data_IF_001108827302
#
_entry.id   IF_001108827302
#
_cell.length_a   1.000
_cell.length_b   1.000
_cell.length_c   1.000
_cell.angle_alpha   90.00
_cell.angle_beta   90.00
_cell.angle_gamma   90.00
#
_symmetry.space_group_name_H-M   'P 1'
#
loop_
_entity.id
_entity.type
_entity.pdbx_description
1 polymer ?
#
# COMPACT_ATOMS: atom_id res chain seq x y z
N UNK A 1 -25.25 -32.40 -14.93
CA UNK A 1 -25.92 -30.65 -14.29
C UNK A 1 -25.37 -30.54 -12.89
N UNK A 2 -26.04 -31.54 -11.53
CA UNK A 2 -25.80 -31.23 -10.70
C UNK A 2 -24.40 -30.97 -10.26
N UNK A 3 -23.51 -32.44 -10.37
CA UNK A 3 -22.41 -32.29 -10.38
C UNK A 3 -21.60 -30.80 -10.45
N UNK A 4 -21.82 -30.29 -11.90
CA UNK A 4 -21.42 -29.25 -12.53
C UNK A 4 -21.79 -28.00 -11.55
N UNK A 5 -23.03 -28.04 -11.21
CA UNK A 5 -23.61 -26.56 -10.04
C UNK A 5 -23.19 -26.74 -8.62
N UNK A 6 -22.53 -28.13 -7.92
CA UNK A 6 -21.76 -28.30 -6.86
C UNK A 6 -20.51 -27.80 -7.05
N UNK A 7 -19.95 -27.66 -7.84
CA UNK A 7 -18.57 -27.16 -8.52
C UNK A 7 -18.66 -25.88 -8.79
N UNK A 8 -19.23 -25.50 -9.31
CA UNK A 8 -19.58 -23.85 -9.02
C UNK A 8 -19.99 -23.02 -7.82
N UNK A 9 -20.84 -23.63 -7.01
CA UNK A 9 -20.99 -23.60 -5.56
C UNK A 9 -19.63 -23.19 -4.64
N UNK A 10 -18.94 -24.32 -5.26
CA UNK A 10 -17.47 -24.41 -4.24
C UNK A 10 -16.75 -23.21 -4.78
N UNK A 11 -16.62 -23.01 -6.42
CA UNK A 11 -15.46 -22.09 -6.68
C UNK A 11 -16.17 -20.61 -6.09
N UNK A 12 -17.61 -20.66 -5.82
CA UNK A 12 -17.56 -19.29 -5.39
C UNK A 12 -17.74 -19.05 -3.70
N UNK A 13 -17.35 -20.26 -3.13
CA UNK A 13 -17.34 -20.30 -1.46
C UNK A 13 -15.74 -19.58 -1.61
N UNK A 14 -14.42 -20.28 -2.48
CA UNK A 14 -13.33 -20.05 -2.48
C UNK A 14 -13.24 -18.50 -2.99
N UNK A 15 -14.23 -18.19 -4.19
CA UNK A 15 -13.95 -16.48 -4.19
C UNK A 15 -14.06 -15.83 -3.00
N UNK A 16 -15.36 -16.04 -2.57
CA UNK A 16 -15.58 -14.90 -0.85
C UNK A 16 -14.56 -15.27 0.05
N UNK A 17 -14.00 -16.33 0.38
CA UNK A 17 -13.15 -16.35 1.24
C UNK A 17 -11.92 -15.61 0.93
N UNK A 18 -11.54 -15.76 -0.22
CA UNK A 18 -10.14 -14.73 -0.63
C UNK A 18 -10.99 -13.13 -0.56
N UNK A 19 -11.96 -13.05 -1.02
CA UNK A 19 -12.16 -11.63 -1.24
C UNK A 19 -12.78 -11.18 0.52
N UNK A 20 -13.09 -11.89 1.68
CA UNK A 20 -13.16 -11.90 2.77
C UNK A 20 -11.93 -11.81 3.60
N UNK A 21 -10.68 -12.36 2.94
CA UNK A 21 -8.91 -12.14 3.43
C UNK A 21 -8.71 -10.65 3.03
N UNK A 22 -8.95 -10.51 2.39
CA UNK A 22 -8.45 -9.12 1.34
C UNK A 22 -9.27 -7.66 2.17
N UNK A 23 -10.43 -8.09 2.50
CA UNK A 23 -10.95 -7.38 3.69
C UNK A 23 -10.59 -7.08 4.76
N UNK A 24 -9.97 -8.53 5.22
CA UNK A 24 -9.55 -8.53 6.67
C UNK A 24 -8.27 -7.15 6.53
N UNK A 25 -7.37 -7.58 5.51
CA UNK A 25 -6.12 -7.44 5.18
C UNK A 25 -6.02 -5.43 5.30
N UNK A 26 -6.83 -4.71 4.50
CA UNK A 26 -7.96 -3.58 4.67
C UNK A 26 -7.71 -3.17 6.19
N UNK A 27 -9.10 -3.65 6.60
CA UNK A 27 -9.24 -3.73 8.15
C UNK A 27 -7.89 -3.40 8.91
N UNK A 28 -7.04 -4.31 9.08
CA UNK A 28 -5.84 -4.27 9.38
C UNK A 28 -4.78 -3.24 9.25
N UNK A 29 -4.81 -2.42 8.04
CA UNK A 29 -3.72 -1.49 7.80
C UNK A 29 -4.71 -0.50 7.66
N UNK A 30 -6.29 0.02 7.97
CA UNK A 30 -6.38 1.06 8.53
C UNK A 30 -5.86 1.25 9.49
N UNK A 31 -6.33 0.29 10.27
CA UNK A 31 -6.20 0.30 12.11
C UNK A 31 -4.60 0.87 12.27
N UNK A 32 -3.66 0.03 11.72
CA UNK A 32 -2.38 0.46 11.52
C UNK A 32 -2.16 1.61 11.54
N UNK A 33 -2.78 2.72 10.42
CA UNK A 33 -2.92 3.39 10.48
C UNK A 33 -3.40 4.96 11.27
N UNK A 34 -4.45 4.54 11.72
CA UNK A 34 -5.27 4.95 13.63
C UNK A 34 -4.03 5.25 14.27
N UNK A 35 -3.39 4.12 14.41
CA UNK A 35 -2.23 3.51 15.99
C UNK A 35 -1.10 4.79 15.49
N UNK A 36 -0.75 4.94 14.05
CA UNK A 36 0.09 5.82 13.53
C UNK A 36 -0.34 7.52 13.99
N UNK A 37 -1.60 7.35 13.40
CA UNK A 37 -2.05 8.92 13.82
C UNK A 37 -2.46 9.22 15.25
N UNK A 38 -2.52 8.38 16.04
CA UNK A 38 -2.45 8.48 17.45
C UNK A 38 -0.75 8.86 18.24
N UNK A 39 -0.44 8.01 17.43
CA UNK A 39 1.41 8.53 18.15
C UNK A 39 1.84 9.88 17.42
N UNK A 40 0.93 10.19 16.59
CA UNK A 40 1.52 12.01 15.89
C UNK A 40 0.98 12.65 16.87
N UNK A 41 -0.62 12.39 17.18
CA UNK A 41 -1.34 13.01 17.92
C UNK A 41 -0.94 13.31 19.95
N UNK A 42 -0.10 12.41 19.62
CA UNK A 42 0.25 12.45 21.71
C UNK A 42 1.30 13.63 20.94
N UNK A 43 2.62 13.38 20.05
CA UNK A 43 3.54 13.94 20.22
C UNK A 43 3.34 15.90 19.92
N UNK A 44 2.21 15.36 18.89
CA UNK A 44 1.69 17.48 18.32
C UNK A 44 0.85 17.74 20.06
N UNK A 45 0.29 17.16 20.63
CA UNK A 45 -0.31 17.80 22.01
C UNK A 45 1.03 17.84 23.17
N UNK A 46 1.84 16.87 23.24
CA UNK A 46 2.84 17.17 24.04
C UNK A 46 4.07 18.44 23.62
N UNK A 47 3.94 18.79 22.15
CA UNK A 47 5.03 19.82 21.76
C UNK A 47 3.82 20.91 22.20
N UNK A 48 2.51 20.96 21.80
CA UNK A 48 2.17 22.22 22.04
C UNK A 48 1.92 22.42 23.38
N UNK A 49 1.78 21.76 24.50
CA UNK A 49 1.67 22.38 26.03
C UNK A 49 3.55 22.87 25.87
N UNK A 50 4.62 22.65 25.09
CA UNK A 50 6.07 23.54 25.72
C UNK A 50 6.34 23.85 24.67
N UNK A 51 5.90 25.14 23.87
CA UNK A 51 6.34 25.94 22.92
C UNK A 51 6.99 26.93 24.04
N UNK A 52 8.03 27.16 23.09
CA UNK A 52 9.09 27.97 23.73
C UNK A 52 10.04 28.35 22.39
N UNK A 53 9.78 28.36 21.10
CA UNK A 53 10.44 29.05 20.50
C UNK A 53 9.83 28.66 18.55
N UNK A 54 10.26 29.53 17.46
CA UNK A 54 10.11 29.07 16.55
C UNK A 54 9.81 27.89 15.86
N UNK A 55 11.30 27.42 16.31
CA UNK A 55 11.48 26.36 15.97
C UNK A 55 10.80 25.36 16.60
N UNK A 56 10.12 24.75 17.55
CA UNK A 56 8.80 24.24 18.39
C UNK A 56 7.48 24.45 17.33
N UNK A 57 7.43 25.71 16.38
CA UNK A 57 6.08 25.75 16.25
C UNK A 57 6.47 25.24 14.52
N UNK A 58 7.69 24.58 13.91
CA UNK A 58 7.85 24.36 12.85
C UNK A 58 7.96 23.03 12.76
N UNK A 59 8.26 22.39 14.55
CA UNK A 59 7.98 21.20 14.37
C UNK A 59 6.70 20.16 14.82
N UNK A 60 5.95 21.25 15.28
CA UNK A 60 4.21 21.45 15.43
C UNK A 60 3.29 21.11 13.69
N UNK A 61 4.37 22.57 12.94
CA UNK A 61 3.73 22.33 11.43
C UNK A 61 3.95 20.95 10.45
N UNK A 62 5.45 20.01 10.82
CA UNK A 62 5.48 19.13 10.12
C UNK A 62 4.58 17.97 10.76
N UNK A 63 4.64 17.86 12.10
CA UNK A 63 3.97 16.92 12.56
C UNK A 63 2.63 16.55 12.59
N UNK A 64 2.13 18.11 11.92
CA UNK A 64 0.75 18.44 11.43
C UNK A 64 0.48 18.11 10.17
N UNK A 65 1.36 17.80 9.30
CA UNK A 65 1.37 17.92 7.47
C UNK A 65 1.56 16.11 7.99
N UNK A 66 1.97 15.45 8.64
CA UNK A 66 2.04 14.49 9.03
C UNK A 66 0.84 13.53 8.92
N UNK A 67 0.04 14.12 10.33
CA UNK A 67 -1.31 13.65 10.71
C UNK A 67 -2.23 13.65 8.95
N UNK A 68 -2.42 14.89 8.60
CA UNK A 68 -2.73 15.30 7.29
C UNK A 68 -2.42 14.27 6.39
N UNK A 69 -1.11 13.79 6.19
CA UNK A 69 -0.97 12.79 5.13
C UNK A 69 -1.56 11.36 5.48
N UNK A 70 -1.35 10.77 6.68
CA UNK A 70 -2.03 9.52 7.25
C UNK A 70 -4.06 9.68 6.96
N UNK A 71 -4.38 10.95 7.52
CA UNK A 71 -5.73 11.10 7.54
C UNK A 71 -6.41 11.24 5.48
N UNK A 72 -5.03 11.28 4.41
CA UNK A 72 -5.80 11.44 3.50
C UNK A 72 -5.29 9.09 3.09
N UNK A 73 -4.44 8.94 3.42
CA UNK A 73 -3.97 7.56 3.26
C UNK A 73 -5.51 7.14 3.99
N UNK A 74 -5.87 6.92 5.32
CA UNK A 74 -7.05 6.39 5.15
C UNK A 74 -8.47 6.48 4.85
N UNK A 75 -8.72 7.57 4.77
CA UNK A 75 -9.82 7.89 3.13
C UNK A 75 -9.75 7.36 2.14
N UNK A 76 -8.73 6.76 1.65
CA UNK A 76 -7.71 6.10 0.37
C UNK A 76 -8.40 4.75 0.52
N UNK A 77 -7.45 4.44 2.01
CA UNK A 77 -8.20 3.00 2.72
C UNK A 77 -9.76 2.94 3.20
N UNK A 78 -10.24 3.58 3.52
CA UNK A 78 -11.69 3.44 4.10
C UNK A 78 -12.91 3.44 2.57
N UNK A 79 -12.03 4.10 1.19
CA UNK A 79 -12.87 3.84 0.24
C UNK A 79 -12.54 2.46 -0.48
N UNK A 80 -11.40 1.57 -0.45
CA UNK A 80 -11.24 0.29 -0.90
C UNK A 80 -11.95 -0.19 -0.05
N UNK A 81 -12.02 -0.37 1.09
CA UNK A 81 -13.06 -0.97 2.05
C UNK A 81 -13.96 -1.02 1.76
N UNK A 82 -14.58 0.11 1.58
CA UNK A 82 -16.06 0.19 0.98
C UNK A 82 -16.68 -0.43 -0.31
N UNK A 83 -16.09 -0.46 -1.30
CA UNK A 83 -15.46 -0.92 -2.43
C UNK A 83 -15.68 -2.34 -2.24
N UNK A 84 -14.53 -3.22 -1.33
CA UNK A 84 -14.37 -4.46 -1.09
C UNK A 84 -15.42 -5.35 -0.55
N UNK A 85 -16.42 -4.27 1.08
CA UNK A 85 -17.49 -4.77 1.31
C UNK A 85 -18.56 -4.93 0.64
N UNK A 86 -18.82 -4.14 -0.19
CA UNK A 86 -20.11 -4.12 -1.80
C UNK A 86 -19.54 -5.40 -2.53
N UNK A 87 -18.23 -5.82 -2.89
CA UNK A 87 -17.74 -7.47 -3.33
C UNK A 87 -18.18 -8.49 -3.21
N UNK A 88 -18.14 -8.37 -1.32
CA UNK A 88 -18.13 -9.30 -0.67
C UNK A 88 -19.53 -9.69 -0.47
N UNK A 89 -20.30 -8.66 -0.62
CA UNK A 89 -22.01 -8.96 -0.29
C UNK A 89 -22.76 -9.18 -1.67
N UNK A 90 -22.09 -8.88 -3.05
CA UNK A 90 -22.57 -9.19 -4.26
C UNK A 90 -22.30 -10.59 -4.25
N UNK A 91 -20.85 -11.15 -3.81
CA UNK A 91 -21.21 -12.29 -3.96
C UNK A 91 -21.40 -13.61 -3.27
N UNK A 92 -21.59 -12.85 -1.92
CA UNK A 92 -23.04 -13.40 -0.97
C UNK A 92 -24.38 -13.94 -1.33
N UNK A 93 -24.67 -12.78 -2.00
CA UNK A 93 -25.88 -12.99 -2.63
C UNK A 93 -25.74 -13.84 -4.43
N UNK A 94 -24.56 -14.14 -5.05
CA UNK A 94 -25.02 -15.01 -6.12
C UNK A 94 -24.67 -15.84 -5.79
N UNK A 95 -24.03 -16.11 -4.34
CA UNK A 95 -23.38 -18.10 -3.85
C UNK A 95 -25.34 -17.97 -2.90
N UNK A 96 -25.88 -17.72 -2.44
CA UNK A 96 -27.25 -17.74 -2.31
C UNK A 96 -28.21 -17.95 -3.10
N UNK A 97 -28.06 -17.53 -4.42
CA UNK A 97 -28.65 -17.62 -5.43
C UNK A 97 -28.70 -19.14 -6.52
N UNK A 98 -27.60 -19.13 -6.08
CA UNK A 98 -26.58 -20.75 -6.81
C UNK A 98 -27.42 -21.86 -5.91
N UNK A 99 -27.33 -21.56 -4.34
CA UNK A 99 -27.71 -22.53 -3.30
C UNK A 99 -28.75 -22.52 -3.63
N UNK A 100 -29.91 -22.11 -3.51
CA UNK A 100 -31.20 -21.90 -3.47
C UNK A 100 -31.71 -22.43 -4.95
N UNK A 101 -30.73 -22.62 -6.22
CA UNK A 101 -30.64 -22.81 -7.41
C UNK A 101 -30.87 -24.80 -7.06
N UNK A 102 -29.84 -25.02 -7.19
CA UNK A 102 -29.05 -26.23 -6.71
C UNK A 102 -30.52 -27.37 -5.29
N UNK A 103 -30.95 -26.22 -4.59
CA UNK A 103 -31.30 -27.43 -3.71
C UNK A 103 -33.41 -27.62 -4.53
N UNK A 104 -33.65 -26.04 -5.23
CA UNK A 104 -34.93 -26.68 -6.28
C UNK A 104 -34.76 -27.60 -7.30
N UNK A 105 -33.27 -27.53 -7.93
CA UNK A 105 -33.09 -28.85 -8.91
C UNK A 105 -32.98 -30.29 -8.23
N UNK A 106 -32.66 -30.41 -6.48
CA UNK A 106 -32.41 -31.80 -6.29
C UNK A 106 -33.67 -31.95 -5.53
N UNK A 107 -34.62 -31.25 -5.46
CA UNK A 107 -35.96 -31.54 -4.93
C UNK A 107 -37.06 -31.63 -6.63
N UNK A 108 -37.03 -30.99 -8.00
CA UNK A 108 -37.26 -31.49 -9.27
C UNK A 108 -36.90 -33.10 -8.79
N UNK A 109 -35.30 -33.65 -9.25
CA UNK A 109 -34.91 -35.03 -9.43
C UNK A 109 -35.79 -35.53 -8.40
N UNK A 110 -35.53 -35.82 -7.52
CA UNK A 110 -36.67 -36.33 -6.16
C UNK A 110 -37.95 -36.59 -6.36
N UNK A 111 -38.39 -35.66 -6.75
CA UNK A 111 -40.22 -35.93 -7.73
C UNK A 111 -40.03 -36.79 -8.84
N UNK A 112 -39.35 -36.53 -9.89
CA UNK A 112 -39.39 -36.87 -11.04
C UNK A 112 -38.69 -38.58 -10.60
N UNK A 113 -38.27 -39.01 -10.21
CA UNK A 113 -37.80 -40.36 -9.59
C UNK A 113 -39.00 -40.85 -8.70
N UNK A 114 -39.47 -40.33 -7.43
CA UNK A 114 -40.86 -40.99 -7.58
C UNK A 114 -41.77 -41.10 -8.15
N UNK A 115 -41.77 -40.39 -9.06
CA UNK A 115 -43.14 -40.63 -10.14
C UNK A 115 -42.86 -41.66 -11.27
N UNK A 116 -41.66 -41.97 -11.15
CA UNK A 116 -41.05 -43.29 -12.18
C UNK A 116 -41.02 -44.12 -11.01
N UNK A 117 -41.08 -44.41 -9.75
CA UNK A 117 -41.29 -45.56 -8.89
C UNK A 117 -42.60 -45.42 -8.42
N UNK A 118 -43.90 -44.73 -8.10
CA UNK A 118 -44.93 -44.67 -8.61
C UNK A 118 -45.81 -45.23 -10.08
N UNK A 119 -44.89 -44.93 -11.65
CA UNK A 119 -45.32 -45.56 -12.57
C UNK A 119 -44.79 -47.04 -12.55
N UNK A 120 -43.30 -47.01 -11.98
CA UNK A 120 -42.76 -48.42 -12.38
C UNK A 120 -44.23 -49.43 -11.63
N UNK A 121 -44.35 -49.42 -10.18
CA UNK A 121 -45.45 -49.88 -9.24
C UNK A 121 -46.49 -49.83 -9.42
N UNK A 122 -47.17 -48.95 -10.09
CA UNK A 122 -48.60 -49.22 -11.02
C UNK A 122 -48.08 -50.04 -11.89
N UNK A 123 -47.16 -49.81 -13.24
CA UNK A 123 -46.93 -50.69 -14.00
C UNK A 123 -47.19 -52.40 -13.52
N UNK A 124 -45.43 -52.91 -11.94
CA UNK A 124 -46.06 -54.23 -11.48
C UNK A 124 -47.11 -54.61 -10.80
N UNK A 125 -48.28 -53.61 -10.57
CA UNK A 125 -49.33 -53.87 -9.88
C UNK A 125 -50.25 -54.42 -11.07
N UNK A 126 -50.41 -53.54 -12.13
CA UNK A 126 -51.11 -54.03 -13.33
C UNK A 126 -50.76 -54.99 -14.18
N UNK A 127 -49.00 -55.62 -14.13
CA UNK A 127 -48.74 -57.09 -14.59
C UNK A 127 -49.69 -58.16 -13.51
N UNK A 128 -49.00 -57.66 -11.89
CA UNK A 128 -49.58 -58.82 -11.60
C UNK A 128 -50.99 -59.17 -11.62
N UNK A 129 -52.10 -57.89 -11.87
CA UNK A 129 -53.24 -58.20 -12.33
C UNK A 129 -53.79 -58.20 -13.33
N UNK A 130 -53.18 -58.66 -14.32
CA UNK A 130 -53.12 -59.32 -15.66
C UNK A 130 -52.50 -60.76 -15.44
N UNK A 131 -51.40 -60.81 -15.25
CA UNK A 131 -50.76 -62.49 -14.95
C UNK A 131 -51.78 -63.61 -14.71
N UNK A 132 -52.62 -63.30 -13.31
CA UNK A 132 -53.55 -64.24 -13.14
C UNK A 132 -54.49 -64.42 -13.76
N UNK A 133 -54.70 -63.34 -15.03
CA UNK A 133 -55.92 -64.13 -16.28
C UNK A 133 -55.07 -64.00 -17.35
N UNK A 134 -53.81 -63.63 -17.82
CA UNK A 134 -53.04 -64.04 -18.98
C UNK A 134 -52.56 -65.23 -19.20
N UNK A 135 -52.57 -65.80 -17.81
CA UNK A 135 -52.02 -67.20 -18.02
C UNK A 135 -53.33 -68.28 -18.08
N UNK A 136 -54.04 -67.93 -17.92
CA UNK A 136 -55.31 -68.56 -18.71
C UNK A 136 -56.17 -68.30 -20.27
N UNK A 137 -55.49 -67.05 -20.27
CA UNK A 137 -55.42 -67.20 -21.84
C UNK A 137 -54.56 -67.63 -23.10
N UNK A 138 -53.20 -67.46 -22.06
CA UNK A 138 -52.27 -68.08 -22.95
C UNK A 138 -52.05 -69.60 -23.01
N UNK A 139 -52.65 -70.25 -22.02
CA UNK A 139 -52.62 -72.04 -21.80
C UNK A 139 -53.52 -72.06 -23.38
N UNK A 140 -54.49 -71.49 -23.88
CA UNK A 140 -55.34 -71.22 -24.68
C UNK A 140 -55.14 -70.65 -25.76
N UNK A 141 -53.83 -69.91 -25.90
CA UNK A 141 -53.70 -69.51 -27.58
C UNK A 141 -52.46 -70.01 -28.27
N UNK A 142 -51.74 -70.80 -27.70
CA UNK A 142 -50.72 -71.54 -28.03
C UNK A 142 -50.96 -72.51 -29.14
N UNK A 143 -51.97 -72.89 -29.33
CA UNK A 143 -52.67 -73.57 -30.88
C UNK A 143 -53.09 -73.64 -31.74
N UNK A 144 -52.99 -72.41 -32.30
CA UNK A 144 -53.30 -71.49 -33.07
C UNK A 144 -52.39 -70.44 -33.81
N UNK A 145 -51.57 -70.21 -34.94
CA UNK A 145 -51.15 -69.30 -35.53
C UNK A 145 -49.95 -69.22 -35.08
N UNK A 146 -48.32 -69.36 -35.80
CA UNK A 146 -47.52 -69.06 -36.92
C UNK A 146 -48.66 -68.17 -37.68
N UNK A 147 -47.81 -66.78 -37.69
CA UNK A 147 -46.95 -66.00 -38.99
C UNK A 147 -46.87 -64.54 -38.29
N UNK A 148 -45.98 -63.80 -38.71
CA UNK A 148 -45.72 -62.32 -38.42
C UNK A 148 -44.51 -61.87 -37.64
N UNK A 149 -43.10 -62.09 -37.96
CA UNK A 149 -42.01 -61.20 -36.76
C UNK A 149 -42.67 -59.81 -36.81
N UNK A 150 -41.81 -58.66 -36.24
CA UNK A 150 -40.98 -57.73 -36.13
C UNK A 150 -41.37 -56.86 -34.40
N UNK A 151 -40.30 -56.27 -34.33
CA UNK A 151 -40.31 -55.89 -32.73
C UNK A 151 -38.96 -55.41 -32.64
N UNK A 152 -37.98 -54.43 -33.55
CA UNK A 152 -36.69 -54.02 -32.94
C UNK A 152 -37.63 -52.76 -31.78
N UNK A 153 -36.17 -52.90 -30.50
CA UNK A 153 -36.98 -52.01 -29.77
C UNK A 153 -35.68 -50.55 -30.51
N UNK A 154 -37.15 -49.75 -30.68
CA UNK A 154 -36.21 -48.04 -30.95
C UNK A 154 -36.26 -47.10 -29.71
N UNK A 155 -35.08 -47.48 -29.02
CA UNK A 155 -35.19 -46.41 -28.44
C UNK A 155 -34.86 -44.79 -28.91
N UNK A 156 -35.33 -43.71 -28.17
CA UNK A 156 -35.87 -42.94 -29.12
C UNK A 156 -34.74 -41.79 -29.63
N UNK A 157 -34.55 -41.46 -30.98
CA UNK A 157 -33.31 -40.96 -31.39
C UNK A 157 -33.34 -39.26 -31.81
N UNK A 158 -34.35 -38.77 -30.92
CA UNK A 158 -34.79 -37.50 -31.18
C UNK A 158 -34.19 -36.62 -29.74
N UNK A 159 -34.14 -37.10 -28.60
CA UNK A 159 -33.24 -36.08 -27.70
C UNK A 159 -31.64 -36.31 -27.72
N UNK A 160 -31.11 -37.38 -28.26
CA UNK A 160 -29.13 -37.34 -28.32
C UNK A 160 -29.30 -36.13 -29.37
N UNK A 161 -29.56 -36.43 -30.09
CA UNK A 161 -29.56 -35.01 -31.87
C UNK A 161 -29.78 -33.83 -31.09
N UNK A 162 -30.30 -33.42 -30.08
CA UNK A 162 -30.85 -31.64 -30.13
C UNK A 162 -29.59 -31.56 -28.78
N UNK A 163 -29.00 -32.38 -27.77
CA UNK A 163 -28.35 -32.32 -26.26
C UNK A 163 -26.99 -32.31 -26.87
N UNK A 164 -26.30 -33.12 -27.96
CA UNK A 164 -25.17 -33.20 -28.23
C UNK A 164 -24.60 -31.95 -28.41
N UNK A 165 -25.22 -31.17 -29.22
CA UNK A 165 -24.50 -29.87 -30.00
C UNK A 165 -24.27 -28.84 -28.90
N UNK A 166 -25.03 -28.65 -27.92
CA UNK A 166 -24.85 -28.08 -26.41
C UNK A 166 -23.94 -28.06 -25.19
N UNK A 167 -24.02 -29.70 -25.17
CA UNK A 167 -23.08 -30.39 -24.60
C UNK A 167 -21.55 -30.24 -25.34
N UNK A 168 -21.39 -30.08 -26.14
CA UNK A 168 -20.08 -29.53 -26.87
C UNK A 168 -19.94 -28.43 -26.87
N UNK A 169 -20.10 -27.64 -26.99
CA UNK A 169 -20.59 -26.20 -26.78
C UNK A 169 -20.00 -25.51 -25.66
N UNK A 170 -20.77 -26.25 -24.27
CA UNK A 170 -20.68 -26.21 -23.43
C UNK A 170 -18.72 -26.38 -22.39
N UNK A 171 -18.58 -28.20 -23.00
CA UNK A 171 -17.47 -28.20 -23.14
C UNK A 171 -16.22 -27.39 -23.40
N UNK A 172 -16.78 -27.03 -25.02
CA UNK A 172 -15.41 -26.09 -25.47
C UNK A 172 -15.50 -24.71 -24.70
N UNK A 173 -16.61 -24.21 -24.13
CA UNK A 173 -16.37 -22.60 -23.16
C UNK A 173 -15.80 -23.31 -21.95
N UNK A 174 -15.77 -24.41 -21.36
CA UNK A 174 -15.23 -24.58 -20.43
C UNK A 174 -13.89 -25.51 -20.39
N UNK A 175 -13.33 -25.25 -21.77
CA UNK A 175 -11.85 -25.54 -21.97
C UNK A 175 -11.11 -23.98 -22.19
N UNK A 176 -11.48 -23.43 -22.74
CA UNK A 176 -11.55 -22.08 -23.29
C UNK A 176 -11.38 -21.26 -21.58
N UNK A 177 -12.29 -21.21 -20.71
CA UNK A 177 -12.54 -21.07 -19.83
C UNK A 177 -11.06 -21.28 -18.95
N UNK A 178 -10.88 -22.56 -18.94
CA UNK A 178 -9.86 -23.34 -17.61
C UNK A 178 -8.31 -22.84 -18.20
N UNK A 179 -8.22 -22.68 -20.21
CA UNK A 179 -7.13 -22.33 -20.66
C UNK A 179 -6.80 -20.90 -20.27
N UNK A 180 -7.48 -19.81 -20.04
CA UNK A 180 -7.89 -18.90 -19.41
C UNK A 180 -7.38 -18.28 -18.30
N UNK A 181 -8.09 -19.24 -16.94
CA UNK A 181 -7.83 -19.44 -15.68
C UNK A 181 -6.07 -19.48 -15.68
N UNK A 182 -6.23 -20.65 -16.42
CA UNK A 182 -4.49 -21.14 -16.04
C UNK A 182 -3.60 -20.31 -16.94
N UNK A 183 -3.80 -19.81 -17.76
CA UNK A 183 -2.48 -18.13 -18.33
C UNK A 183 -3.13 -17.24 -17.46
N UNK A 184 -3.92 -17.25 -16.50
CA UNK A 184 -4.28 -16.21 -15.65
C UNK A 184 -3.56 -16.05 -14.64
N UNK A 185 -3.15 -17.50 -14.41
CA UNK A 185 -2.28 -18.12 -12.84
C UNK A 185 -0.86 -17.97 -13.26
N UNK A 186 -0.57 -18.27 -14.45
CA UNK A 186 0.85 -18.35 -14.62
C UNK A 186 1.39 -16.74 -14.83
N UNK A 187 0.88 -15.71 -14.91
CA UNK A 187 0.77 -14.45 -15.44
C UNK A 187 0.81 -14.13 -13.73
N UNK A 188 0.04 -14.51 -12.78
CA UNK A 188 0.25 -13.84 -11.45
C UNK A 188 1.21 -14.42 -10.93
N UNK A 189 1.30 -15.96 -11.15
CA UNK A 189 2.78 -15.91 -10.37
C UNK A 189 3.94 -15.45 -10.76
N UNK A 190 4.29 -14.93 -12.02
CA UNK A 190 5.37 -14.38 -12.85
C UNK A 190 5.05 -12.95 -12.05
N UNK A 191 4.37 -12.01 -11.78
CA UNK A 191 4.16 -11.13 -11.08
C UNK A 191 4.73 -10.65 -9.80
N UNK A 192 4.30 -11.95 -8.88
CA UNK A 192 4.55 -12.08 -7.80
C UNK A 192 6.14 -12.34 -7.41
N UNK A 193 6.55 -13.44 -8.62
CA UNK A 193 8.47 -13.18 -8.70
C UNK A 193 8.57 -11.97 -8.43
N UNK A 194 8.28 -10.93 -9.65
CA UNK A 194 8.60 -9.90 -10.01
C UNK A 194 8.71 -8.86 -9.03
N UNK A 195 7.59 -9.38 -8.16
CA UNK A 195 7.57 -7.90 -7.23
C UNK A 195 8.25 -8.62 -5.67
N UNK A 196 8.60 -9.82 -5.66
CA UNK A 196 9.51 -10.23 -4.60
C UNK A 196 10.79 -10.09 -4.93
N UNK A 197 11.34 -9.86 -5.86
CA UNK A 197 12.85 -9.31 -6.42
C UNK A 197 12.44 -8.03 -6.54
N UNK A 198 11.33 -7.02 -7.08
CA UNK A 198 11.40 -6.08 -6.35
C UNK A 198 11.80 -5.35 -4.88
N UNK A 199 10.88 -6.10 -4.53
CA UNK A 199 10.92 -5.85 -2.82
C UNK A 199 12.36 -6.51 -2.54
N UNK A 200 13.42 -7.53 -2.82
CA UNK A 200 14.19 -7.24 -2.56
C UNK A 200 15.13 -6.29 -2.45
N UNK A 201 15.06 -5.46 -3.99
CA UNK A 201 16.01 -4.64 -4.61
C UNK A 201 15.91 -3.65 -3.80
N UNK A 202 14.60 -3.10 -3.41
CA UNK A 202 14.01 -2.23 -2.72
C UNK A 202 15.10 -2.09 -1.01
N UNK A 203 14.93 -3.31 -0.65
CA UNK A 203 15.60 -3.49 1.17
C UNK A 203 17.08 -3.26 0.88
N UNK A 204 17.26 -3.56 -0.34
CA UNK A 204 19.26 -3.30 -0.60
C UNK A 204 19.45 -1.84 -0.78
N UNK A 205 18.48 -1.15 -2.01
CA UNK A 205 18.46 0.14 -2.00
C UNK A 205 18.55 1.04 -0.57
N UNK A 206 17.68 0.80 0.70
CA UNK A 206 17.11 1.79 1.52
C UNK A 206 18.45 0.88 2.36
N UNK A 207 19.54 0.01 2.40
CA UNK A 207 20.32 0.29 3.36
C UNK A 207 21.36 1.01 2.47
N UNK A 208 21.68 0.94 1.30
CA UNK A 208 22.68 1.54 0.66
C UNK A 208 22.54 3.30 1.34
N UNK A 209 21.04 2.93 1.13
CA UNK A 209 20.92 5.24 1.53
C UNK A 209 21.13 5.58 2.47
N UNK A 210 21.30 4.35 4.11
CA UNK A 210 21.01 4.74 5.22
C UNK A 210 22.55 4.55 5.31
N UNK A 211 23.34 3.49 4.33
CA UNK A 211 24.63 3.96 4.87
C UNK A 211 25.43 5.05 4.35
N UNK A 212 24.88 5.84 3.10
CA UNK A 212 24.97 6.89 2.51
C UNK A 212 24.86 7.95 3.57
N UNK A 213 23.89 8.33 3.99
CA UNK A 213 23.32 9.23 4.62
C UNK A 213 24.30 8.87 6.58
N UNK A 214 24.27 7.78 6.92
CA UNK A 214 25.69 8.01 7.96
C UNK A 214 26.53 8.37 7.49
N UNK A 215 27.61 8.35 7.00
CA UNK A 215 28.42 8.82 5.74
C UNK A 215 28.54 10.35 5.77
N UNK A 216 27.60 10.93 5.11
CA UNK A 216 27.39 11.97 5.29
C UNK A 216 27.02 13.14 6.24
N UNK A 217 26.30 12.46 7.54
CA UNK A 217 26.28 13.15 8.22
C UNK A 217 27.71 13.30 9.84
N UNK A 218 29.00 11.77 9.41
CA UNK A 218 29.97 11.59 10.07
C UNK A 218 30.96 12.83 9.30
N UNK A 219 30.86 12.93 7.62
CA UNK A 219 31.75 13.98 7.30
C UNK A 219 31.35 15.30 7.58
N UNK A 220 29.97 15.90 7.25
CA UNK A 220 29.44 17.01 7.70
C UNK A 220 29.94 17.44 9.53
N UNK A 221 30.22 16.26 10.36
CA UNK A 221 30.17 16.54 11.91
C UNK A 221 32.05 17.11 12.09
N UNK A 222 32.88 16.32 11.14
CA UNK A 222 34.40 16.18 10.92
C UNK A 222 34.68 17.57 10.75
N UNK A 223 33.98 17.78 9.23
CA UNK A 223 33.84 19.70 8.64
C UNK A 223 33.69 20.48 9.87
N UNK A 224 32.42 19.89 10.04
CA UNK A 224 31.94 21.15 12.07
C UNK A 224 33.73 21.13 12.75
N UNK A 225 34.10 19.92 12.99
CA UNK A 225 34.88 20.06 13.97
C UNK A 225 36.21 20.69 13.49
N UNK A 226 36.37 20.42 12.27
CA UNK A 226 37.66 21.13 11.57
C UNK A 226 37.88 22.71 11.07
N UNK A 227 36.73 23.06 11.06
CA UNK A 227 36.13 24.41 11.07
C UNK A 227 35.97 25.20 12.39
N UNK A 228 35.89 24.38 13.53
CA UNK A 228 35.27 24.82 14.99
C UNK A 228 36.86 24.96 15.72
N UNK A 229 37.99 23.93 14.79
CA UNK A 229 38.98 24.28 15.85
C UNK A 229 39.88 24.88 15.18
N UNK A 230 40.12 25.43 13.69
CA UNK A 230 40.59 26.85 12.91
C UNK A 230 40.15 27.82 13.72
N UNK A 231 38.68 28.10 13.56
CA UNK A 231 38.07 29.30 14.59
C UNK A 231 38.96 29.76 15.81
N UNK A 232 38.77 28.41 16.38
CA UNK A 232 39.75 28.70 18.16
C UNK A 232 41.00 29.19 18.11
N UNK A 233 41.84 28.70 16.83
CA UNK A 233 42.75 28.85 17.12
C UNK A 233 43.27 30.59 16.23
N UNK A 234 42.67 30.39 15.18
CA UNK A 234 42.28 31.94 14.90
C UNK A 234 41.83 32.79 16.03
N UNK A 235 41.00 32.41 16.90
CA UNK A 235 40.45 33.38 17.34
C UNK A 235 41.18 33.56 18.68
N UNK A 236 42.45 32.96 19.38
CA UNK A 236 43.30 32.93 20.39
C UNK A 236 44.45 34.05 19.76
N UNK A 237 44.79 33.74 18.62
CA UNK A 237 46.01 35.16 17.49
C UNK A 237 45.08 36.12 17.83
N UNK A 238 43.84 36.53 17.29
CA UNK A 238 43.49 37.61 16.63
C UNK A 238 42.87 38.14 18.25
N UNK A 239 42.52 37.08 18.96
CA UNK A 239 42.00 38.30 20.19
C UNK A 239 43.36 39.42 21.07
N UNK A 240 44.64 38.96 20.68
CA UNK A 240 45.80 39.73 21.08
C UNK A 240 46.76 40.59 20.32
N UNK A 241 46.14 40.32 18.34
CA UNK A 241 46.76 41.16 17.71
C UNK A 241 46.21 42.18 18.04
N UNK A 242 46.73 43.48 17.18
CA UNK A 242 46.13 45.07 16.77
C UNK A 242 45.14 44.64 16.00
N UNK A 243 44.09 45.86 15.76
CA UNK A 243 43.02 45.32 14.66
C UNK A 243 43.53 45.30 13.30
N UNK A 244 44.66 46.08 12.99
CA UNK A 244 45.21 46.39 11.61
C UNK A 244 45.56 44.71 11.02
N UNK A 245 46.80 44.66 11.65
CA UNK A 245 47.45 43.07 11.71
C UNK A 245 46.11 42.09 11.71
N UNK A 246 45.29 41.83 12.46
CA UNK A 246 43.97 41.45 13.08
C UNK A 246 43.59 41.24 11.48
N UNK A 247 43.38 42.36 10.47
CA UNK A 247 42.13 42.79 9.61
C UNK A 247 42.66 42.37 8.18
N UNK A 248 44.60 42.34 8.51
CA UNK A 248 44.98 41.75 7.28
C UNK A 248 44.72 40.07 7.71
N UNK A 249 45.36 39.05 8.73
CA UNK A 249 45.48 37.93 8.66
C UNK A 249 44.07 37.15 8.26
N UNK A 250 43.04 38.51 9.19
CA UNK A 250 41.26 37.28 8.54
C UNK A 250 40.74 37.96 7.15
N UNK A 251 41.55 38.35 6.09
CA UNK A 251 41.51 38.84 4.63
C UNK A 251 41.99 37.57 3.88
N UNK A 252 43.46 36.84 4.05
CA UNK A 252 43.52 35.75 4.38
C UNK A 252 42.57 34.51 4.12
N UNK A 253 41.58 34.59 5.07
CA UNK A 253 41.05 33.38 5.66
C UNK A 253 39.63 32.99 4.48
N UNK A 254 38.94 31.81 5.08
CA UNK A 254 37.89 31.63 4.23
C UNK A 254 36.91 33.06 5.04
N UNK A 255 35.81 33.79 4.16
CA UNK A 255 34.96 34.75 4.94
C UNK A 255 34.41 33.87 5.90
N UNK A 256 33.83 32.95 6.00
CA UNK A 256 32.94 32.25 6.74
C UNK A 256 33.43 32.33 8.03
N UNK A 257 35.21 31.68 8.23
CA UNK A 257 36.13 31.28 9.25
C UNK A 257 36.04 32.71 9.87
N UNK A 258 36.32 33.85 9.35
CA UNK A 258 36.81 34.85 9.67
C UNK A 258 35.02 35.62 10.08
N UNK A 259 33.89 35.52 9.74
CA UNK A 259 32.67 35.99 10.14
C UNK A 259 32.66 35.26 11.44
N UNK A 260 32.85 34.08 11.56
CA UNK A 260 32.55 33.13 13.00
C UNK A 260 34.12 33.72 13.90
N UNK A 261 34.95 34.12 13.68
CA UNK A 261 35.80 34.63 14.57
C UNK A 261 35.62 35.91 15.03
N UNK A 262 34.96 36.48 13.99
CA UNK A 262 34.79 38.48 14.64
C UNK A 262 33.89 37.97 15.35
N UNK A 263 32.59 37.08 15.50
CA UNK A 263 31.47 36.89 16.06
C UNK A 263 31.86 36.44 17.51
N UNK A 264 32.93 35.73 17.67
CA UNK A 264 33.11 35.14 18.77
C UNK A 264 34.40 35.90 19.67
N UNK A 265 34.82 36.90 19.21
CA UNK A 265 35.93 38.00 19.85
C UNK A 265 34.82 38.74 21.26
N UNK A 266 35.66 38.89 22.09
CA UNK A 266 34.99 39.15 23.34
C UNK A 266 34.35 41.01 23.02
N UNK A 267 35.54 41.07 22.52
CA UNK A 267 35.16 42.94 22.34
C UNK A 267 34.66 43.10 20.56
N UNK A 268 33.35 44.02 20.88
CA UNK A 268 32.30 44.13 19.70
C UNK A 268 33.46 45.27 18.85
N UNK A 269 33.53 46.59 19.60
CA UNK A 269 34.38 47.36 18.83
C UNK A 269 35.96 47.00 18.65
N UNK A 270 36.53 46.00 18.87
CA UNK A 270 37.82 45.65 18.02
C UNK A 270 37.23 44.72 16.99
N UNK A 271 36.40 43.86 16.85
CA UNK A 271 35.66 43.02 15.72
C UNK A 271 34.97 44.02 14.96
N UNK A 272 34.80 45.25 15.57
CA UNK A 272 34.46 46.03 14.21
C UNK A 272 35.79 46.76 13.35
N UNK A 273 36.65 47.52 14.18
CA UNK A 273 37.78 47.80 13.82
C UNK A 273 38.71 47.05 13.07
N UNK A 274 38.78 45.83 13.36
CA UNK A 274 39.22 44.47 12.54
C UNK A 274 38.79 44.55 10.89
N UNK A 275 37.36 44.55 10.95
CA UNK A 275 36.80 44.30 10.03
C UNK A 275 36.47 45.43 8.82
N UNK A 276 36.98 46.69 9.73
CA UNK A 276 37.44 47.83 9.61
C UNK A 276 38.59 48.00 8.29
N UNK A 277 39.50 47.68 8.86
CA UNK A 277 41.04 46.91 8.29
C UNK A 277 41.47 46.27 7.45
N UNK A 278 40.10 45.36 7.17
CA UNK A 278 40.11 44.12 6.33
C UNK A 278 40.43 44.51 4.80
N UNK A 279 40.85 43.95 3.94
CA UNK A 279 40.92 44.18 2.45
C UNK A 279 39.24 44.31 1.72
N UNK A 280 39.01 45.87 1.45
CA UNK A 280 37.71 45.67 1.24
C UNK A 280 36.85 44.62 0.47
N UNK A 281 37.18 43.98 -0.87
CA UNK A 281 36.70 42.82 -1.37
C UNK A 281 36.51 41.42 -0.36
N UNK A 282 36.91 41.24 0.41
CA UNK A 282 36.97 40.40 1.75
C UNK A 282 36.18 40.95 2.88
N UNK A 283 36.26 42.16 2.97
CA UNK A 283 35.48 42.49 3.95
C UNK A 283 34.16 42.90 3.55
N UNK A 284 33.53 43.05 2.10
CA UNK A 284 32.17 42.80 1.54
C UNK A 284 31.94 41.39 1.70
N UNK A 285 32.85 40.43 1.47
CA UNK A 285 31.77 39.24 1.43
C UNK A 285 31.89 38.37 3.21
N UNK A 286 32.82 38.99 3.69
CA UNK A 286 32.45 38.71 5.17
C UNK A 286 30.90 39.53 5.89
N UNK A 287 30.70 40.74 5.74
CA UNK A 287 29.67 41.36 6.23
C UNK A 287 28.57 40.49 4.81
N UNK A 288 28.45 40.08 3.87
CA UNK A 288 27.43 39.61 3.36
C UNK A 288 27.17 38.01 4.15
N UNK A 289 28.19 37.35 4.76
CA UNK A 289 27.97 36.42 5.23
C UNK A 289 27.41 36.54 6.78
N UNK A 290 27.55 37.35 7.45
CA UNK A 290 27.20 38.08 8.54
C UNK A 290 25.78 38.04 8.25
N UNK A 291 25.67 39.40 7.64
CA UNK A 291 24.03 39.38 7.22
C UNK A 291 23.26 38.48 6.81
N UNK A 292 23.40 37.33 6.18
CA UNK A 292 23.06 36.03 5.75
C UNK A 292 22.46 35.21 7.22
N UNK A 293 23.96 35.41 8.02
CA UNK A 293 23.56 35.05 9.44
C UNK A 293 22.76 35.40 10.42
N UNK A 294 22.73 36.62 10.41
CA UNK A 294 21.90 37.72 11.25
C UNK A 294 20.23 37.04 10.97
N UNK A 295 19.73 36.91 9.62
CA UNK A 295 18.20 36.78 9.09
C UNK A 295 18.23 35.20 9.36
N UNK A 296 18.90 34.47 9.52
CA UNK A 296 18.80 33.02 9.75
C UNK A 296 18.53 32.86 11.62
N UNK A 297 19.36 33.67 12.29
CA UNK A 297 19.15 33.84 13.60
C UNK A 297 17.68 34.61 14.43
N UNK A 298 16.87 34.42 15.14
CA UNK A 298 15.73 34.67 15.97
C UNK A 298 16.85 36.06 17.48
N UNK A 299 16.05 36.28 17.57
CA UNK A 299 16.63 37.19 18.71
C UNK A 299 17.83 36.91 19.64
N UNK A 300 18.14 36.42 19.26
CA UNK A 300 19.59 35.92 20.13
C UNK A 300 20.89 36.68 21.02
N UNK A 301 21.34 36.78 21.59
CA UNK A 301 22.64 37.48 21.85
C UNK A 301 23.87 37.50 20.58
N UNK A 302 23.80 36.35 20.29
CA UNK A 302 24.60 36.26 18.70
C UNK A 302 24.22 37.32 17.83
N UNK A 303 23.19 37.31 17.49
CA UNK A 303 22.10 38.43 16.50
C UNK A 303 22.55 39.45 16.94
N UNK A 304 22.49 40.22 18.39
CA UNK A 304 22.48 41.41 18.71
C UNK A 304 24.24 41.88 18.72
N UNK A 305 24.56 40.79 18.78
CA UNK A 305 26.34 40.99 18.70
C UNK A 305 26.49 41.06 17.14
N UNK A 306 26.81 40.55 16.22
CA UNK A 306 26.46 40.99 14.39
C UNK A 306 25.37 42.07 14.10
N UNK A 307 24.46 42.64 14.75
CA UNK A 307 24.14 43.74 14.62
C UNK A 307 24.98 44.98 14.81
N UNK A 308 24.98 44.85 16.59
CA UNK A 308 26.31 45.86 16.91
C UNK A 308 27.73 46.09 15.65
N UNK A 309 28.56 44.26 15.52
CA UNK A 309 29.57 44.61 14.77
C UNK A 309 29.24 45.34 13.22
N UNK A 310 28.54 45.10 12.87
CA UNK A 310 27.53 45.41 11.15
C UNK A 310 27.32 47.34 11.98
N UNK A 311 26.76 47.64 12.61
CA UNK A 311 26.87 49.10 12.58
C UNK A 311 27.58 50.00 12.88
N UNK A 312 28.65 49.65 13.48
CA UNK A 312 30.30 49.85 13.99
C UNK A 312 30.85 50.32 12.37
N UNK A 313 30.49 49.63 11.24
CA UNK A 313 31.25 49.22 10.11
C UNK A 313 30.58 50.49 9.43
N UNK A 314 28.71 50.59 9.87
CA UNK A 314 28.15 51.09 8.63
C UNK A 314 28.16 52.88 9.42
N UNK A 315 29.31 53.07 10.43
CA UNK A 315 29.53 54.83 11.32
C UNK A 315 28.80 54.74 12.30
N UNK A 316 26.83 54.12 12.50
CA UNK A 316 26.46 54.54 13.28
C UNK A 316 27.16 54.10 14.62
N UNK A 317 26.93 55.17 15.54
CA UNK A 317 27.58 55.36 16.58
C UNK A 317 26.85 54.25 17.67
N UNK A 318 28.10 53.54 18.02
CA UNK A 318 27.39 52.08 18.95
C UNK A 318 26.98 52.97 20.47
#
# INVERSE_FOLDING_TARGET
MIKTLEKLIKIKELEKLIELQKLENIKYEIKLIESEKAKYFQLLENKLKNITSARDLMEIALLSRGVRSLEKREREKSKDLKSQEDRVKKLNLEYKTLSSYLDRKRKEITKEDLKREEREHSYNHLLKRSYGKFLLILVGFVLTASASGWGEEKTLPYQEKLIKPYLQKVSLEFEKLSEELLKSFKALEKKEKQLEEKKKFLLLLEEELRKLLDKAINLEREERERKNKKVEKLLQIIAKADPDSAGETLSQVNPEIAGEVLVKLPNIRKAGEILSSMDPERAGKVIEYLMKRREKLTATPVRRKIEEILKYVEGESL
#
